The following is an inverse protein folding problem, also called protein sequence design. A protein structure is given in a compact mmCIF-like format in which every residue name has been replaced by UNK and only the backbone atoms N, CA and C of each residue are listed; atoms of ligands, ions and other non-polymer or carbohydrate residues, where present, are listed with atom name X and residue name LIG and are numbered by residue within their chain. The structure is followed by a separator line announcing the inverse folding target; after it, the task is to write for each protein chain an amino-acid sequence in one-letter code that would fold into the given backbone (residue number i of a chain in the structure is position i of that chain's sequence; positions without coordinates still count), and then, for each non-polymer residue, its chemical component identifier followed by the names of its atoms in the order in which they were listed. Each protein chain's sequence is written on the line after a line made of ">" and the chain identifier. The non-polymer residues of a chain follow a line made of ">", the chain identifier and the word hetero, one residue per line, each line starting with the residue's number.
data_IF_386666672578
#
_entry.id   IF_386666672578
#
_cell.length_a   1.000
_cell.length_b   1.000
_cell.length_c   1.000
_cell.angle_alpha   90.00
_cell.angle_beta   90.00
_cell.angle_gamma   90.00
#
_symmetry.space_group_name_H-M   'P 1'
#
loop_
_entity.id
_entity.type
_entity.pdbx_description
1 polymer ?
#
# COMPACT_ATOMS: atom_id res chain seq x y z
N UNK A 1 1.62 15.11 6.51
CA UNK A 1 2.34 14.42 5.01
C UNK A 1 1.41 13.26 4.52
N UNK A 2 0.69 13.22 3.76
CA UNK A 2 -0.09 12.17 3.32
C UNK A 2 0.42 11.12 1.89
N UNK A 3 0.05 10.05 1.95
CA UNK A 3 0.79 9.18 1.04
C UNK A 3 -0.36 8.35 0.40
N UNK A 4 -0.25 8.54 -1.18
CA UNK A 4 -1.57 7.89 -1.73
C UNK A 4 -0.66 7.33 -2.61
N UNK A 5 -1.03 5.48 -3.27
CA UNK A 5 -0.33 4.21 -4.26
C UNK A 5 -1.90 3.84 -5.03
N UNK A 6 -1.50 3.61 -5.88
CA UNK A 6 -2.47 2.40 -6.63
C UNK A 6 -1.14 1.02 -6.93
N UNK A 7 -1.40 -0.07 -7.03
CA UNK A 7 -0.02 -1.45 -7.07
C UNK A 7 -1.47 -2.43 -7.85
N UNK A 8 -0.69 -2.85 -9.11
CA UNK A 8 -1.69 -4.33 -9.65
C UNK A 8 -2.95 -3.90 -9.76
N UNK A 9 -3.58 -2.68 -9.82
CA UNK A 9 -4.77 -2.56 -10.25
C UNK A 9 -5.58 -2.74 -11.72
N UNK A 10 -6.80 -2.67 -11.82
CA UNK A 10 -7.05 -3.36 -13.27
C UNK A 10 -8.47 -3.11 -13.34
N UNK A 11 -9.18 -3.00 -15.09
CA UNK A 11 -10.39 -2.66 -15.23
C UNK A 11 -10.12 -0.69 -15.82
N UNK A 12 -11.41 -0.54 -16.48
CA UNK A 12 -10.96 0.69 -17.11
C UNK A 12 -11.03 2.18 -16.11
N UNK A 13 -10.84 1.76 -14.73
CA UNK A 13 -10.41 3.13 -13.78
C UNK A 13 -9.03 3.11 -13.56
N UNK A 14 -8.10 2.23 -13.60
CA UNK A 14 -7.21 1.92 -13.39
C UNK A 14 -5.91 2.79 -14.13
N UNK A 15 -6.08 3.39 -15.26
CA UNK A 15 -4.97 4.44 -15.54
C UNK A 15 -4.76 5.39 -15.15
N UNK A 16 -3.72 5.68 -14.35
CA UNK A 16 -3.24 6.90 -13.79
C UNK A 16 -2.49 7.75 -14.38
N UNK A 17 -2.45 7.98 -15.59
CA UNK A 17 -1.97 9.10 -16.85
C UNK A 17 -2.58 10.04 -16.42
N UNK A 18 -4.00 10.21 -15.79
CA UNK A 18 -4.47 11.76 -15.28
C UNK A 18 -4.43 11.69 -14.10
N UNK A 19 -3.92 11.00 -13.67
CA UNK A 19 -3.93 11.16 -11.65
C UNK A 19 -3.04 12.64 -11.23
N UNK A 20 -3.25 12.99 -10.35
CA UNK A 20 -2.56 14.27 -9.63
C UNK A 20 -0.71 13.68 -9.14
N UNK A 21 -0.25 14.80 -9.51
CA UNK A 21 1.25 14.43 -9.57
C UNK A 21 1.56 13.92 -8.17
N UNK A 22 1.30 14.25 -7.35
CA UNK A 22 1.45 13.69 -6.28
C UNK A 22 1.38 12.28 -5.68
N UNK A 23 0.26 11.71 -6.76
CA UNK A 23 0.40 10.01 -6.48
C UNK A 23 2.22 9.76 -6.45
N UNK A 24 2.04 8.59 -5.65
CA UNK A 24 3.53 7.89 -5.50
C UNK A 24 3.31 6.72 -5.89
N UNK A 25 4.43 6.24 -6.98
CA UNK A 25 4.68 5.07 -7.27
C UNK A 25 5.31 3.91 -6.16
N UNK A 26 5.06 3.01 -5.64
CA UNK A 26 5.91 2.23 -4.42
C UNK A 26 6.53 0.86 -5.46
N UNK A 27 7.82 0.41 -4.70
CA UNK A 27 8.16 -0.73 -4.97
C UNK A 27 7.17 -2.50 -4.57
N UNK A 28 7.65 -3.15 -5.09
CA UNK A 28 7.09 -4.70 -4.44
C UNK A 28 7.69 -4.98 -3.54
N UNK A 29 8.65 -4.81 -2.89
CA UNK A 29 9.18 -4.90 -1.82
C UNK A 29 8.48 -3.81 -0.80
N UNK A 30 8.13 -2.79 -0.88
CA UNK A 30 7.40 -1.58 0.10
C UNK A 30 5.77 -1.94 -0.16
N UNK A 31 5.37 -2.60 -1.25
CA UNK A 31 4.13 -3.41 -1.24
C UNK A 31 3.98 -4.73 0.07
N UNK A 32 4.98 -5.12 -0.31
CA UNK A 32 5.01 -6.38 0.73
C UNK A 32 5.48 -6.33 2.08
N UNK A 33 6.02 -5.14 2.77
CA UNK A 33 5.37 -4.37 4.08
C UNK A 33 3.98 -4.34 4.43
N UNK A 34 3.62 -3.30 3.57
CA UNK A 34 1.96 -2.85 3.97
C UNK A 34 0.95 -4.25 3.83
N UNK A 35 1.67 -5.65 2.99
CA UNK A 35 0.33 -6.73 3.07
C UNK A 35 0.92 -7.77 4.37
N UNK A 36 1.49 -7.52 5.02
CA UNK A 36 2.26 -8.16 6.11
C UNK A 36 1.35 -7.89 6.93
N UNK A 37 1.38 -9.40 7.82
CA UNK A 37 1.10 -9.45 9.23
C UNK A 37 1.42 -8.41 10.63
N UNK A 38 3.25 -8.27 9.86
CA UNK A 38 3.93 -7.20 11.00
C UNK A 38 3.31 -5.50 10.68
N UNK A 39 2.57 -4.99 9.85
CA UNK A 39 1.89 -4.11 9.48
C UNK A 39 1.04 -3.96 10.24
N UNK A 40 -0.24 -4.52 10.55
CA UNK A 40 -0.93 -4.66 11.57
C UNK A 40 -0.19 -5.06 13.11
N UNK A 41 0.48 -5.16 12.85
CA UNK A 41 1.39 -5.64 14.74
C UNK A 41 1.12 -7.20 14.71
N UNK A 42 0.73 -7.91 14.31
CA UNK A 42 -0.06 -9.52 14.21
C UNK A 42 0.80 -9.97 15.93
N UNK A 43 2.03 -9.94 16.10
CA UNK A 43 2.66 -10.17 17.60
C UNK A 43 2.39 -9.56 19.21
N UNK A 44 1.63 -7.91 18.42
CA UNK A 44 1.40 -7.57 19.85
C UNK A 44 -0.39 -8.18 19.91
N UNK A 45 -1.07 -7.78 18.97
CA UNK A 45 -2.43 -8.54 18.90
C UNK A 45 -2.56 -10.06 19.49
N UNK A 46 -1.43 -10.97 19.27
CA UNK A 46 -1.50 -12.87 19.70
C UNK A 46 -1.12 -12.23 20.59
N UNK A 47 -0.53 -11.66 21.64
CA UNK A 47 0.09 -11.74 22.54
C UNK A 47 0.25 -10.56 23.22
N UNK A 48 -1.32 -10.08 23.76
CA UNK A 48 -1.09 -8.87 24.70
C UNK A 48 -0.02 -8.75 25.72
N UNK A 49 0.55 -7.79 26.17
CA UNK A 49 0.89 -7.83 27.59
C UNK A 49 0.50 -7.62 28.42
#
# INVERSE_FOLDING_TARGET
>A
NLSYTEYGCDGPGSDTSKRVKWLRTISSQRLSYYTSLSYIGMRRWSHPQ
#
